data_IF_813463372902
#
_entry.id   IF_813463372902
#
_cell.length_a   1.000
_cell.length_b   1.000
_cell.length_c   1.000
_cell.angle_alpha   90.00
_cell.angle_beta   90.00
_cell.angle_gamma   90.00
#
_symmetry.space_group_name_H-M   'P 1'
#
loop_
_entity.id
_entity.type
_entity.pdbx_description
1 polymer ?
#
# COMPACT_ATOMS: atom_id res chain seq x y z
N UNK A 1 6.01 -18.56 -30.34
CA UNK A 1 5.33 -18.16 -31.85
C UNK A 1 4.16 -17.32 -31.17
N UNK A 2 4.35 -16.04 -32.00
CA UNK A 2 3.60 -15.19 -31.29
C UNK A 2 2.26 -14.91 -32.40
N UNK A 3 1.33 -14.15 -31.87
CA UNK A 3 0.22 -14.42 -33.10
C UNK A 3 0.09 -12.59 -32.94
N UNK A 4 0.27 -12.38 -34.09
CA UNK A 4 0.37 -10.78 -34.63
C UNK A 4 -1.05 -10.83 -35.39
N UNK A 5 -1.54 -10.06 -34.54
CA UNK A 5 -3.18 -9.26 -34.90
C UNK A 5 -3.38 -7.83 -35.56
N UNK A 6 -3.85 -8.16 -36.72
CA UNK A 6 -4.16 -7.09 -37.69
C UNK A 6 -5.49 -6.05 -37.47
N UNK A 7 -4.91 -4.94 -37.02
CA UNK A 7 -5.87 -3.94 -37.32
C UNK A 7 -5.42 -2.15 -37.73
N UNK A 8 -5.71 -2.25 -39.06
CA UNK A 8 -6.04 -1.08 -40.04
C UNK A 8 -4.23 -0.27 -39.37
N UNK A 9 -2.94 -0.55 -40.60
CA UNK A 9 -2.20 0.73 -40.88
C UNK A 9 -0.84 1.06 -40.76
N UNK A 10 -0.59 0.61 -39.37
CA UNK A 10 0.60 0.93 -39.09
C UNK A 10 1.47 0.16 -38.25
N UNK A 11 2.40 -0.37 -38.31
CA UNK A 11 3.39 -1.08 -37.58
C UNK A 11 3.58 -0.56 -36.15
N UNK A 12 2.95 -0.61 -35.05
CA UNK A 12 3.06 0.03 -33.92
C UNK A 12 3.78 -1.42 -33.24
N UNK A 13 5.00 -1.03 -32.84
CA UNK A 13 5.83 -2.54 -32.18
C UNK A 13 4.60 -1.81 -30.56
N UNK A 14 3.95 -2.75 -30.39
CA UNK A 14 3.48 -3.44 -29.16
C UNK A 14 4.70 -3.95 -28.34
N UNK A 15 5.55 -3.21 -27.89
CA UNK A 15 6.65 -3.60 -26.68
C UNK A 15 5.81 -4.06 -25.80
N UNK A 16 6.34 -5.30 -25.67
CA UNK A 16 5.56 -6.17 -24.58
C UNK A 16 6.13 -5.70 -23.12
N UNK A 17 5.84 -4.89 -22.39
CA UNK A 17 6.90 -4.74 -21.62
C UNK A 17 7.16 -5.84 -20.64
N UNK A 18 8.34 -6.35 -21.16
CA UNK A 18 8.96 -7.56 -19.72
C UNK A 18 8.37 -7.49 -18.47
N UNK A 19 8.29 -7.90 -18.26
CA UNK A 19 7.92 -7.88 -16.52
C UNK A 19 9.66 -7.34 -15.78
N UNK A 20 9.48 -6.30 -14.95
CA UNK A 20 10.73 -5.83 -14.63
C UNK A 20 10.24 -6.31 -13.45
N UNK A 21 11.36 -7.42 -12.96
CA UNK A 21 11.90 -7.53 -12.21
C UNK A 21 12.54 -6.86 -10.82
N UNK A 22 12.43 -6.79 -9.86
CA UNK A 22 13.22 -6.05 -8.97
C UNK A 22 13.46 -7.10 -7.76
N UNK A 23 15.04 -6.48 -7.12
CA UNK A 23 15.45 -7.77 -6.83
C UNK A 23 15.72 -7.43 -4.86
N UNK A 24 15.58 -8.23 -4.03
CA UNK A 24 15.45 -8.20 -2.73
C UNK A 24 16.91 -8.81 -2.17
N UNK A 25 18.10 -8.01 -1.87
CA UNK A 25 19.13 -8.48 -1.03
C UNK A 25 19.07 -8.53 0.52
N UNK A 26 19.51 -9.27 0.79
CA UNK A 26 19.34 -10.14 2.59
C UNK A 26 20.50 -10.54 3.15
N UNK A 27 21.24 -9.84 4.18
CA UNK A 27 22.21 -10.81 4.65
C UNK A 27 21.51 -11.38 6.38
N UNK A 28 21.96 -12.34 6.44
CA UNK A 28 21.02 -12.84 7.45
C UNK A 28 22.44 -13.68 8.17
N UNK A 29 22.36 -14.18 9.59
CA UNK A 29 23.65 -15.18 10.18
C UNK A 29 23.29 -16.21 9.79
N UNK A 30 23.82 -17.96 9.80
CA UNK A 30 23.81 -18.82 9.28
C UNK A 30 22.55 -19.66 9.91
N UNK A 31 22.76 -19.39 11.28
CA UNK A 31 20.96 -19.78 12.73
C UNK A 31 19.93 -19.74 11.95
N UNK A 32 19.83 -18.37 11.47
CA UNK A 32 18.82 -17.82 11.31
C UNK A 32 18.18 -18.36 9.27
N UNK A 33 19.10 -18.16 8.85
CA UNK A 33 19.27 -18.99 7.32
C UNK A 33 18.17 -20.39 7.73
N UNK A 34 19.33 -21.21 8.32
CA UNK A 34 18.38 -22.66 8.83
C UNK A 34 17.43 -22.95 9.34
N UNK A 35 17.10 -21.84 10.30
CA UNK A 35 15.31 -22.18 10.85
C UNK A 35 14.56 -21.51 9.21
N UNK A 36 15.12 -20.68 8.77
CA UNK A 36 14.29 -20.17 7.34
C UNK A 36 13.80 -21.17 6.55
N UNK A 37 14.93 -22.23 6.42
CA UNK A 37 15.43 -22.84 4.92
C UNK A 37 14.22 -24.30 5.66
N UNK A 38 14.11 -24.38 7.32
CA UNK A 38 13.60 -25.59 7.63
C UNK A 38 11.81 -24.79 8.02
N UNK A 39 11.50 -23.93 8.06
CA UNK A 39 10.69 -23.47 7.43
C UNK A 39 9.69 -23.33 6.21
N UNK A 40 10.43 -23.05 5.36
CA UNK A 40 10.27 -23.05 3.80
C UNK A 40 9.75 -24.20 3.34
N UNK A 41 10.89 -25.34 3.89
CA UNK A 41 10.54 -26.97 3.65
C UNK A 41 9.65 -27.65 4.07
N UNK A 42 9.24 -27.43 5.54
CA UNK A 42 7.85 -27.82 5.96
C UNK A 42 6.86 -27.38 5.43
N UNK A 43 6.67 -26.33 5.28
CA UNK A 43 5.43 -25.58 3.91
C UNK A 43 5.57 -25.84 2.52
N UNK A 44 5.85 -27.06 2.25
CA UNK A 44 6.42 -27.45 0.65
C UNK A 44 7.16 -26.45 0.02
N UNK A 45 7.10 -25.44 0.14
CA UNK A 45 7.88 -24.36 -0.89
C UNK A 45 9.71 -23.51 -0.65
N UNK A 46 9.61 -22.93 -1.70
CA UNK A 46 11.65 -22.48 -2.10
C UNK A 46 11.49 -21.60 -0.62
N UNK A 47 12.71 -21.15 -0.19
CA UNK A 47 13.03 -19.99 0.60
C UNK A 47 12.55 -18.78 0.40
N UNK A 48 12.68 -18.31 -0.76
CA UNK A 48 12.34 -17.21 -1.76
C UNK A 48 11.01 -16.93 -1.37
N UNK A 49 10.51 -17.96 -2.10
CA UNK A 49 8.58 -17.65 -2.00
C UNK A 49 8.36 -17.42 -0.35
N UNK A 50 9.15 -18.36 0.54
CA UNK A 50 8.57 -18.26 1.97
C UNK A 50 8.80 -16.94 2.28
N UNK A 51 9.88 -16.46 2.27
CA UNK A 51 10.12 -14.92 2.30
C UNK A 51 9.95 -14.09 2.02
N UNK A 52 8.86 -14.11 0.67
CA UNK A 52 8.26 -13.24 0.18
C UNK A 52 7.06 -12.81 0.79
N UNK A 53 6.38 -14.15 0.82
CA UNK A 53 4.74 -14.63 1.57
C UNK A 53 5.22 -14.04 2.68
N UNK A 54 5.64 -14.57 3.49
CA UNK A 54 5.80 -13.98 4.93
C UNK A 54 6.26 -12.04 5.05
N UNK A 55 7.51 -11.55 4.02
CA UNK A 55 7.12 -10.25 3.98
C UNK A 55 6.06 -9.46 3.50
N UNK A 56 5.52 -9.97 2.44
CA UNK A 56 4.31 -9.59 1.86
C UNK A 56 2.54 -9.47 2.74
N UNK A 57 2.42 -10.62 3.77
CA UNK A 57 1.74 -10.76 5.11
C UNK A 57 2.05 -9.54 5.91
N UNK A 58 3.17 -9.70 6.52
CA UNK A 58 3.47 -8.39 7.69
C UNK A 58 3.31 -7.37 6.73
N UNK A 59 3.77 -7.10 5.62
CA UNK A 59 3.63 -5.70 5.17
C UNK A 59 2.08 -5.11 5.23
N UNK A 60 1.54 -6.24 4.36
CA UNK A 60 0.09 -6.00 4.87
C UNK A 60 -0.79 -5.31 5.74
N UNK A 61 -0.38 -6.35 6.92
CA UNK A 61 -0.51 -5.57 8.22
C UNK A 61 -0.51 -4.46 8.82
N UNK A 62 1.16 -4.03 8.61
CA UNK A 62 1.20 -2.91 9.24
C UNK A 62 1.01 -1.92 8.37
N UNK A 63 0.47 -2.07 7.23
CA UNK A 63 -0.35 -0.58 6.30
C UNK A 63 -1.25 -0.58 6.53
N UNK A 64 -2.25 -1.83 6.96
CA UNK A 64 -3.27 -1.92 7.36
C UNK A 64 -3.55 -1.45 9.37
N UNK A 65 -3.25 -1.68 9.63
CA UNK A 65 -2.73 -1.21 11.43
C UNK A 65 -3.05 0.64 11.32
N UNK A 66 -1.88 0.97 9.97
CA UNK A 66 -1.56 2.56 9.96
C UNK A 66 -2.85 3.10 9.09
N UNK A 67 -3.07 2.84 8.40
CA UNK A 67 -3.86 3.22 7.45
C UNK A 67 -5.38 2.89 7.43
N UNK A 68 -6.33 2.18 8.09
CA UNK A 68 -7.89 1.59 8.76
C UNK A 68 -8.03 2.06 10.12
N UNK A 69 -9.03 2.62 10.05
CA UNK A 69 -9.36 2.99 11.45
C UNK A 69 -10.76 2.49 11.19
N UNK A 70 -10.97 1.07 12.05
CA UNK A 70 -12.03 0.02 12.42
C UNK A 70 -12.89 0.60 13.91
N UNK A 71 -13.81 0.95 13.15
CA UNK A 71 -14.89 1.82 13.85
C UNK A 71 -15.94 0.67 14.43
N UNK A 72 -16.40 0.73 15.86
CA UNK A 72 -17.40 -0.27 16.00
C UNK A 72 -18.88 -0.03 15.35
N UNK A 73 -19.94 -0.94 15.79
CA UNK A 73 -20.91 -0.47 15.27
C UNK A 73 -21.67 1.13 15.69
N UNK A 74 -21.19 1.30 16.43
CA UNK A 74 -21.97 2.74 16.99
C UNK A 74 -21.36 3.75 16.71
N UNK A 75 -19.93 3.91 16.92
CA UNK A 75 -18.81 4.48 16.44
C UNK A 75 -19.04 4.81 14.94
N UNK A 76 -19.68 4.03 14.14
CA UNK A 76 -19.71 3.77 13.08
C UNK A 76 -21.17 4.72 12.32
N UNK A 77 -22.31 4.25 12.79
CA UNK A 77 -23.48 5.26 13.19
C UNK A 77 -22.96 6.83 13.77
N UNK A 78 -22.48 7.07 14.20
CA UNK A 78 -21.67 8.15 14.82
C UNK A 78 -21.09 8.94 13.75
N UNK A 79 -20.52 8.51 13.32
CA UNK A 79 -19.48 8.93 12.20
C UNK A 79 -20.57 9.28 10.74
N UNK A 80 -21.57 8.20 10.40
CA UNK A 80 -22.03 8.63 9.31
C UNK A 80 -23.32 9.85 9.63
N UNK A 81 -23.67 9.92 11.21
CA UNK A 81 -24.68 11.07 10.90
C UNK A 81 -23.37 12.48 11.15
N UNK A 82 -22.84 12.04 11.70
CA UNK A 82 -22.02 13.60 11.75
C UNK A 82 -21.43 13.65 10.17
N UNK A 83 -21.29 12.89 8.93
CA UNK A 83 -21.29 13.62 7.37
C UNK A 83 -22.37 14.03 7.45
N UNK A 84 -23.60 13.11 7.38
CA UNK A 84 -24.82 13.43 6.83
C UNK A 84 -25.09 15.11 7.04
N UNK A 85 -24.81 15.46 8.38
CA UNK A 85 -24.86 16.59 9.17
C UNK A 85 -24.00 17.42 8.59
N UNK A 86 -24.70 18.71 8.01
CA UNK A 86 -23.73 20.14 7.60
C UNK A 86 -24.00 21.04 8.69
N UNK A 87 -22.63 20.38 9.30
CA UNK A 87 -22.61 21.65 10.75
C UNK A 87 -21.65 22.58 10.45
N UNK A 88 -22.52 24.22 10.98
CA UNK A 88 -21.68 24.83 10.23
C UNK A 88 -20.05 24.94 11.15
N UNK A 89 -19.07 25.53 10.58
CA UNK A 89 -17.64 25.09 10.80
C UNK A 89 -17.57 26.11 12.42
N UNK A 90 -17.39 25.41 13.61
CA UNK A 90 -16.92 26.05 15.02
C UNK A 90 -16.03 27.44 14.33
N UNK A 91 -16.36 27.99 15.25
CA UNK A 91 -15.62 29.81 15.31
C UNK A 91 -14.28 29.52 15.45
N UNK A 92 -13.62 28.78 16.70
CA UNK A 92 -12.52 28.08 16.62
C UNK A 92 -11.92 27.49 15.27
N UNK A 93 -12.52 26.35 14.69
CA UNK A 93 -11.83 26.09 13.44
C UNK A 93 -11.75 26.61 12.08
N UNK A 94 -12.25 27.63 12.23
CA UNK A 94 -12.05 28.92 10.93
C UNK A 94 -10.99 29.53 11.87
N UNK A 95 -10.80 29.99 12.62
CA UNK A 95 -9.64 30.50 13.17
C UNK A 95 -8.38 30.11 13.18
N UNK A 96 -8.51 28.78 12.94
CA UNK A 96 -7.30 27.93 12.99
C UNK A 96 -6.90 27.58 11.83
N UNK A 97 -8.26 27.78 11.05
CA UNK A 97 -7.65 27.80 9.32
C UNK A 97 -6.77 28.57 9.00
N UNK A 98 -7.39 29.65 9.40
CA UNK A 98 -6.80 31.22 8.65
C UNK A 98 -5.32 31.42 9.22
N UNK A 99 -5.14 30.92 10.68
CA UNK A 99 -3.90 30.95 11.34
C UNK A 99 -2.75 29.94 9.69
N UNK A 100 -3.38 28.74 9.82
CA UNK A 100 -2.91 27.32 9.07
C UNK A 100 -2.38 28.25 7.41
N UNK A 101 -3.25 28.45 6.59
CA UNK A 101 -3.31 29.48 5.65
C UNK A 101 -2.16 30.58 5.41
N UNK A 102 -2.03 31.82 6.70
CA UNK A 102 -1.21 32.96 6.68
C UNK A 102 0.00 32.06 6.83
N UNK A 103 0.68 30.94 7.44
CA UNK A 103 1.89 30.31 7.38
C UNK A 103 2.30 29.38 6.32
N UNK A 104 1.41 29.09 5.10
CA UNK A 104 1.74 28.45 4.01
C UNK A 104 2.00 29.36 3.05
N UNK A 105 1.85 30.45 2.81
CA UNK A 105 1.94 31.98 2.11
C UNK A 105 3.23 32.36 2.42
N UNK A 106 4.62 32.22 2.22
CA UNK A 106 5.40 33.37 2.87
C UNK A 106 5.41 34.53 1.81
N UNK A 107 5.34 35.86 2.33
CA UNK A 107 5.14 37.20 2.10
C UNK A 107 6.05 37.03 0.90
N UNK A 108 5.33 37.52 -0.44
CA UNK A 108 6.16 38.18 -1.62
C UNK A 108 6.93 39.44 -1.53
#
# INVERSE_FOLDING_TARGET
MNPYFFRNGGLVAMTAATPSYERIDLRTSPEIKDLLVRAATTSGMSISAFLLGAAQERAKRVLAENETIVLSAHDWEAFFRVLDASDKPRPKLKAAAKRYTKRLTPAK
#
